data_IF_821674753941
#
_entry.id   IF_821674753941
#
_cell.length_a   1.000
_cell.length_b   1.000
_cell.length_c   1.000
_cell.angle_alpha   90.00
_cell.angle_beta   90.00
_cell.angle_gamma   90.00
#
_symmetry.space_group_name_H-M   'P 1'
#
loop_
_entity.id
_entity.type
_entity.pdbx_description
1 polymer ?
#
# COMPACT_ATOMS: atom_id res chain seq x y z
N UNK A 1 -7.61 10.06 4.11
CA UNK A 1 -8.54 8.77 4.33
C UNK A 1 -6.98 8.01 5.19
N UNK A 2 -7.29 7.77 6.36
CA UNK A 2 -6.19 6.48 6.49
C UNK A 2 -6.82 5.11 6.81
N UNK A 3 -5.91 4.12 6.74
CA UNK A 3 -6.44 2.66 6.37
C UNK A 3 -5.95 2.14 8.11
N UNK A 4 -7.22 2.11 8.72
CA UNK A 4 -6.57 1.46 10.51
C UNK A 4 -6.40 -0.10 10.50
N UNK A 5 -7.38 -0.93 9.76
CA UNK A 5 -6.87 -2.58 9.98
C UNK A 5 -6.48 -3.38 8.58
N UNK A 6 -5.69 -3.35 9.30
CA UNK A 6 -4.77 -4.67 7.85
C UNK A 6 -4.82 -5.93 8.59
N UNK A 7 -5.21 -6.76 7.82
CA UNK A 7 -5.31 -7.98 8.24
C UNK A 7 -3.61 -8.58 7.44
N UNK A 8 -2.85 -9.43 8.39
CA UNK A 8 -1.57 -9.75 8.26
C UNK A 8 -1.85 -11.42 8.37
N UNK A 9 -1.47 -12.22 7.64
CA UNK A 9 -1.56 -13.87 8.01
C UNK A 9 0.68 -13.97 7.43
N UNK A 10 0.86 -14.83 7.35
CA UNK A 10 2.33 -15.92 7.52
C UNK A 10 2.07 -15.70 5.39
N UNK A 11 1.34 -15.81 4.89
CA UNK A 11 1.35 -15.88 3.57
C UNK A 11 1.52 -14.72 2.93
N UNK A 12 0.65 -13.63 3.39
CA UNK A 12 1.09 -11.73 2.60
C UNK A 12 1.86 -11.75 3.55
N UNK A 13 2.92 -11.85 4.88
CA UNK A 13 4.07 -11.27 5.09
C UNK A 13 5.42 -12.02 4.06
N UNK A 14 4.81 -13.26 4.40
CA UNK A 14 6.00 -13.72 3.20
C UNK A 14 6.24 -13.40 1.80
N UNK A 15 5.10 -12.79 1.11
CA UNK A 15 4.54 -12.35 -0.15
C UNK A 15 5.50 -11.22 -0.47
N UNK A 16 5.02 -10.36 0.22
CA UNK A 16 5.70 -8.23 0.08
C UNK A 16 7.12 -8.95 0.99
N UNK A 17 7.65 -9.72 1.70
CA UNK A 17 9.10 -10.15 1.84
C UNK A 17 9.68 -10.26 0.53
N UNK A 18 9.74 -11.07 -0.15
CA UNK A 18 9.77 -11.33 -1.62
C UNK A 18 10.16 -10.06 -2.61
N UNK A 19 9.75 -8.68 -2.10
CA UNK A 19 9.80 -7.76 -2.66
C UNK A 19 10.60 -6.46 -1.84
N UNK A 20 10.85 -7.39 -0.67
CA UNK A 20 11.89 -6.65 -0.12
C UNK A 20 10.96 -5.26 0.99
N UNK A 21 9.93 -5.99 1.32
CA UNK A 21 8.90 -4.81 1.81
C UNK A 21 8.89 -5.26 2.93
N UNK A 22 8.61 -4.78 4.37
CA UNK A 22 8.37 -4.99 5.66
C UNK A 22 6.92 -4.82 6.22
N UNK A 23 6.00 -5.50 6.74
CA UNK A 23 4.78 -5.00 7.31
C UNK A 23 5.05 -3.60 7.62
N UNK A 24 5.80 -2.94 8.49
CA UNK A 24 5.86 -2.16 9.08
C UNK A 24 5.86 -0.95 8.40
N UNK A 25 6.40 -1.30 6.91
CA UNK A 25 6.45 -0.18 5.47
C UNK A 25 5.20 0.20 4.77
N UNK A 26 4.53 -1.13 5.36
CA UNK A 26 3.00 -1.22 4.61
C UNK A 26 1.90 -0.08 5.81
N UNK A 27 2.09 -0.46 6.69
CA UNK A 27 1.54 0.42 8.20
C UNK A 27 1.79 1.53 7.87
N UNK A 28 3.06 2.13 7.85
CA UNK A 28 3.26 3.20 7.50
C UNK A 28 2.52 3.94 6.83
N UNK A 29 2.60 3.71 5.53
CA UNK A 29 2.08 4.29 4.42
C UNK A 29 0.70 3.95 4.50
N UNK A 30 0.26 3.12 4.67
CA UNK A 30 -1.50 2.94 4.94
C UNK A 30 -1.98 3.81 5.89
N UNK A 31 -1.35 4.34 6.80
CA UNK A 31 -1.49 5.34 8.30
C UNK A 31 -1.11 6.72 7.98
N UNK A 32 -0.14 6.57 6.58
CA UNK A 32 0.07 8.22 6.36
C UNK A 32 -1.05 9.24 5.43
N UNK A 33 -1.10 10.60 5.80
CA UNK A 33 -2.09 11.25 5.30
C UNK A 33 -1.56 11.37 3.85
N UNK A 34 -0.63 11.53 3.05
CA UNK A 34 -0.16 11.64 2.08
C UNK A 34 -0.11 10.14 1.18
N UNK A 35 -1.28 10.16 1.06
CA UNK A 35 -1.20 8.69 0.10
C UNK A 35 -2.13 8.75 -1.38
N UNK A 36 -2.19 7.97 -1.97
CA UNK A 36 -2.87 8.45 -3.47
C UNK A 36 -3.42 6.80 -3.17
N UNK A 37 -4.96 7.28 -3.39
CA UNK A 37 -6.00 6.10 -3.25
C UNK A 37 -6.60 5.46 -4.31
N UNK A 38 -6.32 4.33 -5.23
CA UNK A 38 -7.19 4.50 -6.44
C UNK A 38 -8.03 2.63 -6.73
N UNK A 39 -9.53 2.82 -6.88
CA UNK A 39 -9.71 1.26 -7.37
C UNK A 39 -8.99 0.75 -8.61
N UNK A 40 -8.80 -0.81 -8.01
CA UNK A 40 -8.55 -1.50 -8.99
C UNK A 40 -9.80 -2.43 -9.25
N UNK A 41 -9.31 -3.73 -10.51
CA UNK A 41 -10.30 -4.43 -11.18
C UNK A 41 -10.42 -5.19 -9.77
N UNK A 42 -12.21 -5.46 -9.72
CA UNK A 42 -12.81 -6.25 -8.75
C UNK A 42 -13.08 -5.37 -7.29
N UNK A 43 -13.17 -5.98 -5.87
CA UNK A 43 -12.74 -5.40 -4.76
C UNK A 43 -11.38 -5.11 -4.15
N UNK A 44 -10.38 -5.03 -5.15
CA UNK A 44 -9.26 -3.69 -4.33
C UNK A 44 -8.88 -3.13 -4.72
N UNK A 45 -8.29 -2.38 -3.91
CA UNK A 45 -7.74 -0.99 -3.84
C UNK A 45 -6.16 -0.91 -4.06
N UNK A 46 -5.84 0.50 -4.80
CA UNK A 46 -4.32 0.30 -4.83
C UNK A 46 -4.08 1.35 -4.04
N UNK A 47 -2.90 1.34 -3.04
CA UNK A 47 -2.75 2.90 -2.45
C UNK A 47 -1.05 3.08 -2.67
N UNK A 48 -0.90 4.30 -3.19
CA UNK A 48 0.35 4.44 -3.21
C UNK A 48 0.97 6.09 -2.50
N UNK A 49 2.26 5.54 -1.57
CA UNK A 49 2.45 6.95 -1.16
C UNK A 49 4.22 6.27 -0.55
N UNK A 50 4.45 6.97 -0.07
CA UNK A 50 6.09 7.63 0.81
C UNK A 50 6.12 7.24 2.60
N UNK A 51 7.39 6.05 2.46
CA UNK A 51 7.59 5.84 3.90
C UNK A 51 8.44 6.56 4.66
N UNK A 52 8.26 6.54 5.91
CA UNK A 52 9.46 7.26 6.86
C UNK A 52 10.61 7.14 6.35
N UNK A 53 11.46 6.42 5.37
CA UNK A 53 12.42 5.90 5.00
C UNK A 53 12.98 6.73 3.71
N UNK A 54 11.70 7.22 2.76
CA UNK A 54 10.98 7.97 1.78
C UNK A 54 11.61 6.95 0.56
N UNK A 55 11.06 5.70 1.07
CA UNK A 55 10.89 4.64 -0.35
C UNK A 55 9.54 4.71 -0.38
N UNK A 56 8.69 4.58 -2.02
CA UNK A 56 7.91 4.66 -2.25
C UNK A 56 7.12 3.61 -2.68
N UNK A 57 5.70 3.47 -1.78
CA UNK A 57 5.20 1.88 -2.17
C UNK A 57 3.75 1.79 -2.67
N UNK A 58 3.74 0.51 -3.75
CA UNK A 58 2.24 0.49 -3.80
C UNK A 58 1.69 -0.60 -3.27
N UNK A 59 0.43 -0.29 -2.35
CA UNK A 59 -0.07 -1.41 -2.06
C UNK A 59 -1.00 -1.66 -2.25
N UNK A 60 -0.92 -3.36 -2.74
CA UNK A 60 -2.68 -3.46 -3.28
C UNK A 60 -3.41 -4.65 -2.14
N UNK A 61 -4.46 -3.79 -1.99
CA UNK A 61 -5.45 -4.21 -0.51
C UNK A 61 -6.64 -4.83 -1.45
N UNK A 62 -7.23 -5.97 -0.68
CA UNK A 62 -8.67 -6.68 -1.09
C UNK A 62 -9.41 -5.97 0.68
N UNK A 63 -10.63 -5.69 0.08
CA UNK A 63 -11.68 -4.78 0.97
C UNK A 63 -12.32 -6.49 1.10
N UNK A 64 -12.32 -6.61 3.06
CA UNK A 64 -12.98 -7.78 3.67
C UNK A 64 -14.35 -7.42 4.13
N UNK A 65 -14.83 -5.94 4.43
CA UNK A 65 -15.75 -5.19 5.03
C UNK A 65 -15.56 -4.78 6.18
N UNK A 66 -16.11 -4.28 6.73
CA UNK A 66 -15.77 -3.81 8.22
C UNK A 66 -14.94 -2.68 8.69
N UNK A 67 -14.38 -2.25 7.16
CA UNK A 67 -12.81 -1.60 7.27
C UNK A 67 -11.54 -2.54 7.59
N UNK A 68 -11.82 -3.63 7.31
CA UNK A 68 -10.59 -4.29 7.17
C UNK A 68 -10.48 -4.70 5.90
N UNK A 69 -9.16 -4.49 5.65
CA UNK A 69 -8.12 -4.71 4.35
C UNK A 69 -7.11 -5.79 4.11
N UNK A 70 -7.04 -6.78 3.49
CA UNK A 70 -6.71 -7.47 3.57
C UNK A 70 -5.14 -7.22 2.67
N UNK A 71 -3.88 -7.80 3.32
CA UNK A 71 -3.18 -6.97 2.03
C UNK A 71 -2.81 -8.07 0.87
N UNK A 72 -3.09 -7.83 -0.51
CA UNK A 72 -2.75 -8.62 -1.46
C UNK A 72 -0.99 -8.97 -1.82
N UNK A 73 -0.69 -7.23 -2.02
CA UNK A 73 0.88 -7.63 -2.19
C UNK A 73 1.48 -6.17 -1.89
N UNK A 74 2.54 -5.67 -1.54
CA UNK A 74 3.60 -5.00 -1.70
C UNK A 74 4.29 -4.57 -2.39
N UNK A 75 4.76 -3.55 -3.34
CA UNK A 75 6.64 -3.39 -3.84
C UNK A 75 6.46 -1.82 -3.93
N UNK A 76 7.99 -1.20 -4.00
CA UNK A 76 8.21 -0.49 -4.77
C UNK A 76 7.28 0.26 -6.21
N UNK A 77 7.48 1.72 -6.48
CA UNK A 77 6.42 1.93 -7.24
C UNK A 77 7.15 2.11 -8.23
N UNK A 78 6.50 1.83 -9.28
CA UNK A 78 7.31 2.16 -10.98
C UNK A 78 7.75 3.69 -10.88
N UNK A 79 8.54 4.02 -12.01
CA UNK A 79 8.78 5.24 -12.32
C UNK A 79 7.66 5.83 -12.86
N UNK A 80 6.85 5.68 -13.45
CA UNK A 80 5.80 6.23 -14.08
C UNK A 80 4.95 6.56 -12.65
N UNK A 81 4.36 5.57 -12.11
CA UNK A 81 3.60 5.55 -10.82
C UNK A 81 4.21 6.82 -9.70
N UNK A 82 5.56 6.78 -9.43
CA UNK A 82 6.56 7.82 -8.98
C UNK A 82 5.87 9.25 -9.26
N UNK A 83 6.39 9.31 -10.98
CA UNK A 83 5.73 10.85 -12.03
C UNK A 83 4.53 10.97 -11.52
N UNK A 84 3.73 9.77 -11.01
CA UNK A 84 1.97 10.21 -10.93
C UNK A 84 1.98 11.09 -9.50
N UNK A 85 2.68 10.40 -8.51
CA UNK A 85 2.49 10.68 -7.16
C UNK A 85 3.17 11.78 -7.11
N UNK A 86 3.98 11.93 -7.38
CA UNK A 86 5.19 13.62 -7.60
C UNK A 86 4.17 14.73 -8.30
N UNK A 87 3.26 14.16 -9.02
CA UNK A 87 2.49 15.68 -9.38
C UNK A 87 0.71 15.88 -8.58
N UNK A 88 0.65 14.84 -8.02
CA UNK A 88 -0.43 14.78 -7.09
C UNK A 88 0.06 15.37 -5.53
N UNK A 89 1.02 15.46 -5.04
CA UNK A 89 1.33 16.08 -3.97
C UNK A 89 2.14 16.80 -3.93
N UNK A 90 2.43 17.58 -5.44
CA UNK A 90 3.41 18.93 -5.10
C UNK A 90 2.86 20.25 -4.71
#
# INVERSE_FOLDING_TARGET
>A
MTIQNLIWDEWNVGHIARHNVKPEEVEEVCGSRKIFTSKVRGQKKRIIGRTLSGRYLAIFLADKGENDYYIVTARDITVKEKKYYKRRFK
#
